data_IF_213422823130
#
_entry.id   IF_213422823130
#
_cell.length_a   1.000
_cell.length_b   1.000
_cell.length_c   1.000
_cell.angle_alpha   90.00
_cell.angle_beta   90.00
_cell.angle_gamma   90.00
#
_symmetry.space_group_name_H-M   'P 1'
#
loop_
_entity.id
_entity.type
_entity.pdbx_description
1 polymer ?
#
# COMPACT_ATOMS: atom_id res chain seq x y z
N UNK A 1 4.34 -6.00 -0.05
CA UNK A 1 5.35 -6.34 -1.10
C UNK A 1 4.37 -7.55 -1.65
N UNK A 2 4.46 -6.98 -2.88
CA UNK A 2 3.89 -8.36 -3.97
C UNK A 2 5.25 -9.46 -4.64
N UNK A 3 6.21 -10.15 -3.92
CA UNK A 3 7.51 -10.81 -4.44
C UNK A 3 7.08 -11.80 -5.25
N UNK A 4 5.75 -12.46 -5.57
CA UNK A 4 5.65 -13.58 -6.42
C UNK A 4 3.93 -13.03 -7.39
N UNK A 5 4.33 -11.29 -7.68
CA UNK A 5 3.25 -11.05 -8.69
C UNK A 5 4.15 -9.68 -9.41
N UNK A 6 4.87 -8.47 -8.79
CA UNK A 6 4.72 -7.31 -9.93
C UNK A 6 6.27 -7.18 -9.72
N UNK A 7 6.89 -7.49 -9.30
CA UNK A 7 8.74 -7.58 -9.46
C UNK A 7 8.95 -8.43 -10.86
N UNK A 8 8.50 -8.80 -11.55
CA UNK A 8 9.14 -9.70 -12.92
C UNK A 8 8.73 -11.29 -12.70
N UNK A 9 9.09 -12.21 -13.37
CA UNK A 9 8.95 -13.61 -13.13
C UNK A 9 9.61 -13.70 -11.52
N UNK A 10 8.47 -14.55 -10.83
CA UNK A 10 8.84 -14.71 -9.28
C UNK A 10 10.56 -15.64 -9.54
N UNK A 11 10.59 -15.18 -8.16
CA UNK A 11 12.46 -15.74 -8.28
C UNK A 11 12.61 -17.30 -7.26
N UNK A 12 13.37 -17.64 -7.11
CA UNK A 12 13.10 -18.83 -6.39
C UNK A 12 12.62 -18.66 -4.77
N UNK A 13 12.13 -19.30 -4.13
CA UNK A 13 11.53 -19.70 -2.47
C UNK A 13 12.25 -18.78 -1.56
N UNK A 14 13.71 -19.73 -1.90
CA UNK A 14 14.62 -19.62 -0.48
C UNK A 14 14.95 -18.20 -0.47
N UNK A 15 15.48 -17.76 -1.95
CA UNK A 15 16.20 -16.27 -1.94
C UNK A 15 15.09 -15.14 -1.69
N UNK A 16 13.60 -15.56 -1.59
CA UNK A 16 12.52 -14.39 -1.15
C UNK A 16 12.77 -14.57 0.29
N UNK A 17 12.83 -16.17 0.83
CA UNK A 17 12.19 -16.15 2.45
C UNK A 17 13.88 -15.28 2.64
N UNK A 18 15.14 -15.63 2.63
CA UNK A 18 16.36 -15.09 2.69
C UNK A 18 16.13 -13.52 2.70
N UNK A 19 15.58 -12.62 1.94
CA UNK A 19 15.64 -11.18 2.01
C UNK A 19 14.58 -10.39 2.35
N UNK A 20 13.23 -11.64 3.04
CA UNK A 20 12.62 -11.52 4.13
C UNK A 20 13.45 -11.57 5.60
N UNK A 21 14.03 -12.54 6.00
CA UNK A 21 14.48 -12.70 6.81
C UNK A 21 15.94 -11.68 7.33
N UNK A 22 16.66 -11.45 5.82
CA UNK A 22 17.56 -10.00 6.11
C UNK A 22 16.25 -8.55 6.42
N UNK A 23 15.50 -8.65 5.92
CA UNK A 23 14.73 -7.41 6.45
C UNK A 23 14.20 -7.10 7.57
N UNK A 24 14.01 -8.40 8.53
CA UNK A 24 13.96 -8.50 9.97
C UNK A 24 15.39 -8.51 10.25
N UNK A 25 16.35 -8.92 10.19
CA UNK A 25 17.22 -8.36 11.02
C UNK A 25 17.64 -6.98 10.75
N UNK A 26 17.39 -6.30 9.72
CA UNK A 26 18.15 -4.82 9.26
C UNK A 26 16.59 -3.91 10.14
N UNK A 27 15.79 -4.79 10.95
CA UNK A 27 14.59 -3.81 12.16
C UNK A 27 13.49 -3.55 11.40
N UNK A 28 13.24 -4.09 9.87
CA UNK A 28 11.68 -4.21 9.64
C UNK A 28 10.68 -5.03 10.37
N UNK A 29 9.83 -4.28 10.72
CA UNK A 29 8.60 -5.43 11.57
C UNK A 29 7.31 -5.58 10.56
N UNK A 30 7.39 -4.37 9.94
CA UNK A 30 5.86 -4.42 9.13
C UNK A 30 5.70 -5.15 7.69
N UNK A 31 5.23 -6.49 7.27
CA UNK A 31 5.43 -7.29 6.00
C UNK A 31 3.43 -7.26 5.78
N UNK A 32 3.57 -5.69 4.71
CA UNK A 32 2.53 -6.12 4.01
C UNK A 32 2.22 -7.02 2.86
N UNK A 33 1.19 -7.78 2.35
CA UNK A 33 0.55 -8.58 1.27
C UNK A 33 -0.37 -8.65 0.79
N UNK A 34 -0.99 -9.68 0.41
CA UNK A 34 -2.22 -9.44 -0.09
C UNK A 34 -3.11 -10.93 -0.51
N UNK A 35 -3.90 -11.37 -0.89
CA UNK A 35 -4.41 -12.77 -1.17
C UNK A 35 -4.70 -12.77 -2.52
N UNK A 36 -4.88 -11.86 -3.42
CA UNK A 36 -4.59 -11.16 -4.67
C UNK A 36 -3.23 -11.31 -5.43
N UNK A 37 -2.02 -11.31 -4.39
CA UNK A 37 -0.42 -11.49 -5.06
C UNK A 37 -0.15 -12.93 -5.05
N UNK A 38 -0.01 -13.58 -6.79
CA UNK A 38 0.44 -14.60 -7.17
C UNK A 38 -0.30 -15.08 -8.37
N UNK A 39 -1.99 -14.56 -7.85
CA UNK A 39 -2.87 -14.96 -6.38
C UNK A 39 -2.02 -15.87 -5.30
N UNK A 40 -2.74 -16.03 -3.92
CA UNK A 40 -2.44 -17.04 -3.16
C UNK A 40 -1.04 -17.06 -2.59
N UNK A 41 -0.16 -17.25 -3.86
CA UNK A 41 0.93 -17.44 -3.40
C UNK A 41 2.03 -16.44 -2.21
N UNK A 42 1.80 -15.07 -3.06
CA UNK A 42 2.45 -14.37 -1.55
C UNK A 42 2.41 -14.51 0.14
N UNK A 43 1.05 -15.04 0.16
CA UNK A 43 1.06 -15.01 1.71
C UNK A 43 1.67 -16.44 2.01
N UNK A 44 1.16 -17.75 1.13
CA UNK A 44 2.03 -18.89 1.67
C UNK A 44 3.89 -18.18 1.80
N UNK A 45 4.29 -17.62 0.94
CA UNK A 45 5.78 -17.17 0.87
C UNK A 45 5.99 -16.47 2.05
N UNK A 46 5.42 -15.47 2.67
CA UNK A 46 5.69 -14.58 4.00
C UNK A 46 4.71 -15.63 4.50
N UNK A 47 4.28 -16.58 4.88
CA UNK A 47 3.31 -17.38 6.19
C UNK A 47 5.03 -18.20 6.48
N UNK A 48 5.68 -18.48 5.64
CA UNK A 48 6.76 -19.39 5.28
C UNK A 48 8.17 -19.09 6.49
N UNK A 49 8.21 -17.74 5.97
CA UNK A 49 9.34 -16.89 6.12
C UNK A 49 8.93 -15.97 7.26
N UNK A 50 8.08 -16.26 8.16
CA UNK A 50 7.35 -15.48 9.73
C UNK A 50 6.81 -17.06 10.44
N UNK A 51 7.32 -17.74 10.35
CA UNK A 51 7.13 -18.89 11.61
C UNK A 51 8.06 -19.13 12.81
N UNK A 52 7.10 -19.46 13.58
CA UNK A 52 7.83 -19.94 15.08
C UNK A 52 8.76 -18.29 15.83
N UNK A 53 9.46 -17.99 16.14
CA UNK A 53 9.90 -17.13 17.40
C UNK A 53 9.70 -15.87 16.13
N UNK A 54 10.30 -15.61 15.02
CA UNK A 54 10.04 -14.59 14.20
C UNK A 54 9.06 -14.17 14.09
N UNK A 55 7.51 -14.62 14.49
CA UNK A 55 6.32 -14.17 14.49
C UNK A 55 5.84 -13.27 15.62
N UNK A 56 6.55 -13.40 16.84
CA UNK A 56 6.44 -12.33 17.60
C UNK A 56 7.41 -11.14 17.46
N UNK A 57 7.86 -10.81 16.62
CA UNK A 57 8.82 -9.61 16.31
C UNK A 57 8.37 -8.95 15.22
N UNK A 58 6.97 -9.67 13.83
CA UNK A 58 6.89 -8.87 13.33
C UNK A 58 5.33 -9.06 13.24
N UNK A 59 4.98 -7.96 12.35
CA UNK A 59 3.03 -7.25 12.30
C UNK A 59 3.18 -7.76 10.23
N UNK A 60 2.31 -9.04 10.63
CA UNK A 60 2.15 -8.94 9.29
C UNK A 60 0.23 -8.45 8.15
N UNK A 61 0.14 -8.12 7.75
CA UNK A 61 -1.11 -7.54 7.26
C UNK A 61 -0.83 -7.98 6.09
N UNK A 62 -2.24 -8.29 5.60
CA UNK A 62 -3.01 -8.87 4.41
C UNK A 62 -4.01 -8.42 4.30
N UNK A 63 -4.29 -8.51 3.14
CA UNK A 63 -5.94 -8.20 2.10
C UNK A 63 -6.86 -9.07 1.50
N UNK A 64 -7.99 -8.29 1.50
CA UNK A 64 -9.25 -9.40 0.67
C UNK A 64 -9.95 -8.17 -0.02
N UNK A 65 -11.04 -8.83 -1.05
CA UNK A 65 -11.74 -8.22 -1.85
C UNK A 65 -11.22 -8.21 -3.31
N UNK A 66 -10.07 -8.31 -3.72
CA UNK A 66 -10.16 -8.89 -4.95
C UNK A 66 -10.22 -10.21 -5.37
N UNK A 67 -10.94 -10.39 -6.36
CA UNK A 67 -11.62 -11.66 -6.49
C UNK A 67 -10.46 -12.46 -7.48
N UNK A 68 -9.75 -13.40 -7.25
CA UNK A 68 -8.74 -13.92 -8.50
C UNK A 68 -9.68 -14.45 -9.93
N UNK A 69 -9.11 -13.83 -10.42
CA UNK A 69 -9.34 -14.77 -12.35
C UNK A 69 -10.94 -13.83 -12.77
N UNK A 70 -11.67 -13.29 -12.33
CA UNK A 70 -12.99 -12.36 -12.00
C UNK A 70 -13.05 -11.15 -12.12
N UNK A 71 -13.25 -10.14 -12.51
CA UNK A 71 -13.10 -8.71 -12.54
C UNK A 71 -13.94 -8.56 -11.76
N UNK A 72 -14.46 -8.84 -10.16
CA UNK A 72 -14.97 -8.37 -8.85
C UNK A 72 -14.50 -8.06 -7.93
N UNK A 73 -15.22 -7.54 -7.27
CA UNK A 73 -14.94 -6.94 -5.78
C UNK A 73 -15.96 -6.97 -4.45
N UNK A 74 -15.75 -7.89 -4.07
CA UNK A 74 -16.52 -8.36 -2.99
C UNK A 74 -15.81 -7.76 -1.57
N UNK A 75 -17.27 -7.20 -0.68
CA UNK A 75 -17.19 -6.65 0.63
C UNK A 75 -18.02 -7.39 1.36
N UNK A 76 -19.06 -8.29 0.96
CA UNK A 76 -20.27 -9.26 1.37
C UNK A 76 -19.76 -9.42 2.99
N UNK A 77 -20.88 -9.82 3.82
CA UNK A 77 -20.31 -10.30 5.14
C UNK A 77 -19.47 -12.27 4.83
N UNK A 78 -20.00 -12.60 4.05
CA UNK A 78 -19.83 -14.11 3.63
C UNK A 78 -18.53 -13.73 3.45
N UNK A 79 -18.00 -13.18 2.27
CA UNK A 79 -16.65 -13.54 1.57
C UNK A 79 -15.85 -13.05 2.67
N UNK A 80 -15.79 -11.59 3.27
CA UNK A 80 -15.07 -11.40 4.28
C UNK A 80 -14.16 -12.67 4.93
N UNK A 81 -15.40 -13.20 5.42
CA UNK A 81 -14.84 -14.21 6.70
C UNK A 81 -14.22 -15.53 5.50
N UNK A 82 -14.76 -15.55 4.99
CA UNK A 82 -14.51 -16.82 4.19
C UNK A 82 -12.96 -16.34 3.42
N UNK A 83 -12.54 -15.19 3.22
CA UNK A 83 -11.13 -14.92 2.63
C UNK A 83 -10.27 -15.02 3.82
N UNK A 84 -10.87 -14.02 5.21
CA UNK A 84 -9.93 -14.29 6.03
C UNK A 84 -9.40 -15.71 6.66
N UNK A 85 -10.41 -16.79 6.70
CA UNK A 85 -9.53 -18.06 6.74
C UNK A 85 -9.29 -18.48 6.05
N UNK A 86 -8.82 -17.94 4.93
CA UNK A 86 -8.23 -19.00 4.00
C UNK A 86 -6.75 -17.79 3.91
N UNK A 87 -6.41 -16.68 4.03
CA UNK A 87 -5.78 -15.98 4.48
C UNK A 87 -4.57 -16.64 5.96
N UNK A 88 -5.73 -17.00 6.79
CA UNK A 88 -5.03 -17.46 7.77
C UNK A 88 -4.19 -18.97 7.78
N UNK A 89 -4.67 -19.72 7.15
CA UNK A 89 -4.47 -20.94 6.72
C UNK A 89 -2.90 -20.92 5.41
N UNK A 90 -3.43 -19.86 4.55
CA UNK A 90 -2.48 -19.62 3.95
C UNK A 90 -1.02 -19.46 4.45
N UNK A 91 -1.44 -18.22 5.08
CA UNK A 91 -0.09 -17.48 6.03
C UNK A 91 0.76 -18.81 7.66
N UNK A 92 -0.79 -19.82 7.41
CA UNK A 92 0.01 -20.37 8.75
C UNK A 92 0.25 -19.81 10.32
N UNK A 93 -1.02 -18.76 10.15
CA UNK A 93 -0.82 -18.25 11.81
C UNK A 93 -2.20 -17.92 12.34
N UNK A 94 -2.03 -17.95 13.27
CA UNK A 94 -3.70 -18.28 14.23
C UNK A 94 -3.91 -16.38 14.42
N UNK A 95 -3.56 -15.67 13.68
CA UNK A 95 -4.39 -13.74 13.90
C UNK A 95 -3.19 -13.62 12.75
N UNK A 96 -3.69 -12.33 12.28
CA UNK A 96 -3.43 -11.52 11.12
C UNK A 96 -2.99 -10.17 12.41
N UNK A 97 -2.42 -9.47 12.16
CA UNK A 97 -1.88 -8.30 12.57
C UNK A 97 -2.45 -7.29 12.13
N UNK A 98 -3.04 -7.07 10.75
CA UNK A 98 -3.72 -5.87 10.10
C UNK A 98 -4.24 -6.72 8.56
N UNK A 99 -5.50 -6.28 8.68
CA UNK A 99 -6.22 -6.83 8.00
C UNK A 99 -7.08 -5.24 7.30
N UNK A 100 -6.78 -5.50 5.25
CA UNK A 100 -7.64 -4.52 5.39
C UNK A 100 -8.72 -4.93 3.89
N UNK A 101 -9.64 -4.47 3.81
CA UNK A 101 -10.59 -4.33 2.90
C UNK A 101 -9.65 -3.47 1.71
N UNK A 102 -9.24 -4.52 0.47
CA UNK A 102 -7.60 -4.03 -0.84
C UNK A 102 -8.23 -3.06 -1.74
N UNK A 103 -9.81 -3.51 -2.41
CA UNK A 103 -10.95 -2.50 -2.76
C UNK A 103 -12.33 -2.08 -2.24
N UNK A 104 -12.76 -0.96 -2.39
CA UNK A 104 -13.79 -0.45 -2.10
C UNK A 104 -15.11 -1.28 -3.03
N UNK A 105 -15.76 -2.63 -2.27
CA UNK A 105 -17.23 -2.69 -2.76
C UNK A 105 -18.19 -1.74 -2.97
N UNK A 106 -18.30 -1.25 -4.36
CA UNK A 106 -19.24 -0.25 -4.03
C UNK A 106 -20.95 -0.80 -4.64
N UNK A 107 -21.26 -1.73 -3.63
CA UNK A 107 -22.54 -2.77 -3.77
C UNK A 107 -22.82 -2.48 -2.43
N UNK A 108 -21.90 -3.20 -1.52
CA UNK A 108 -22.05 -3.30 -0.05
C UNK A 108 -21.99 -1.58 0.50
N UNK A 109 -22.50 -1.25 1.13
CA UNK A 109 -22.28 -0.22 2.56
C UNK A 109 -21.28 -0.50 3.28
N UNK A 110 -20.19 0.37 3.53
CA UNK A 110 -19.02 0.06 4.21
C UNK A 110 -19.26 -0.31 5.55
N UNK A 111 -20.18 0.10 6.21
CA UNK A 111 -20.79 -0.47 7.83
C UNK A 111 -21.12 -1.74 8.02
N UNK A 112 -21.98 -2.68 6.49
CA UNK A 112 -21.63 -3.73 7.08
C UNK A 112 -20.37 -4.67 6.42
N UNK A 113 -19.63 -4.55 5.47
CA UNK A 113 -18.60 -4.79 5.45
C UNK A 113 -17.46 -5.00 6.99
N UNK A 114 -17.54 -3.95 7.62
CA UNK A 114 -16.71 -3.34 8.75
C UNK A 114 -17.40 -3.99 10.03
N UNK A 115 -18.76 -4.11 9.96
CA UNK A 115 -18.85 -5.18 10.90
C UNK A 115 -19.11 -6.45 11.30
N UNK A 116 -18.81 -6.76 9.44
CA UNK A 116 -18.31 -8.30 9.96
C UNK A 116 -16.61 -8.33 10.25
N UNK A 117 -15.65 -7.95 9.53
CA UNK A 117 -14.26 -7.30 9.94
C UNK A 117 -14.52 -6.74 11.59
N UNK A 118 -15.50 -6.10 12.54
CA UNK A 118 -15.55 -6.23 13.64
C UNK A 118 -15.54 -7.66 14.55
N UNK A 119 -15.80 -8.48 13.95
CA UNK A 119 -16.32 -9.89 14.66
C UNK A 119 -15.66 -10.51 14.71
N UNK A 120 -14.64 -10.36 13.29
CA UNK A 120 -12.88 -10.91 13.01
C UNK A 120 -12.18 -10.49 14.09
N UNK A 121 -12.14 -9.35 14.71
CA UNK A 121 -11.64 -8.60 15.77
C UNK A 121 -11.73 -9.15 16.99
N UNK A 122 -13.36 -9.09 17.57
CA UNK A 122 -13.57 -9.59 18.46
C UNK A 122 -13.62 -11.49 18.92
N UNK A 123 -13.33 -12.44 18.09
CA UNK A 123 -12.92 -13.63 17.88
C UNK A 123 -11.42 -13.73 18.05
N UNK A 124 -10.79 -12.61 17.48
CA UNK A 124 -8.82 -12.70 17.91
C UNK A 124 -8.77 -13.38 16.60
N UNK A 125 -9.01 -13.27 15.15
CA UNK A 125 -8.65 -13.67 13.71
C UNK A 125 -8.02 -12.44 13.58
N UNK A 126 -8.17 -11.42 13.26
CA UNK A 126 -7.41 -10.16 12.92
C UNK A 126 -7.40 -9.53 14.36
N UNK A 127 -6.45 -8.54 14.29
CA UNK A 127 -6.02 -7.37 15.72
C UNK A 127 -6.40 -5.88 14.93
N UNK A 128 -6.21 -5.99 13.69
CA UNK A 128 -6.65 -4.19 13.29
C UNK A 128 -7.22 -4.01 12.41
N UNK A 129 -8.09 -3.45 12.07
CA UNK A 129 -8.91 -3.20 10.48
C UNK A 129 -7.69 -2.03 9.68
N UNK A 130 -7.79 -1.84 8.68
CA UNK A 130 -6.99 -1.49 7.21
C UNK A 130 -8.62 -1.29 6.29
N UNK A 131 -7.98 0.03 5.44
CA UNK A 131 -8.84 0.26 4.14
C UNK A 131 -7.45 0.56 3.10
N UNK A 132 -8.08 0.30 1.65
CA UNK A 132 -7.14 0.72 0.95
C UNK A 132 -8.12 1.62 -0.57
N UNK A 133 -7.96 2.16 -1.19
CA UNK A 133 -7.90 3.38 -1.84
C UNK A 133 -9.50 3.24 -1.55
N UNK A 134 -9.91 3.77 -0.35
CA UNK A 134 -11.33 4.31 0.21
C UNK A 134 -11.54 5.93 0.33
N UNK A 135 -12.66 6.39 -0.63
CA UNK A 135 -13.19 7.86 -0.37
C UNK A 135 -12.81 8.33 1.38
N UNK A 136 -12.97 9.64 1.57
CA UNK A 136 -12.85 10.01 2.91
C UNK A 136 -14.42 10.51 3.47
N UNK A 137 -15.50 10.13 2.93
CA UNK A 137 -16.63 9.53 3.38
C UNK A 137 -17.13 8.15 3.38
N UNK A 138 -16.29 7.33 2.69
CA UNK A 138 -16.40 5.66 3.48
C UNK A 138 -15.17 5.55 4.59
N UNK A 139 -14.10 6.34 4.73
CA UNK A 139 -13.21 5.94 5.54
C UNK A 139 -14.10 6.88 6.83
N UNK A 140 -14.88 8.08 6.70
CA UNK A 140 -15.46 7.86 8.32
C UNK A 140 -16.54 7.10 8.92
N UNK A 141 -17.29 6.71 7.59
CA UNK A 141 -18.44 5.47 7.90
C UNK A 141 -17.81 4.45 8.58
N UNK A 142 -16.87 3.57 7.97
CA UNK A 142 -15.99 2.76 8.28
C UNK A 142 -15.42 3.19 9.83
N UNK A 143 -15.00 3.92 10.12
CA UNK A 143 -14.37 4.46 11.37
C UNK A 143 -15.39 4.37 12.10
N UNK A 144 -16.64 4.84 12.40
CA UNK A 144 -17.66 4.94 13.04
C UNK A 144 -18.29 3.62 13.39
N UNK A 145 -18.04 2.50 12.57
CA UNK A 145 -18.65 1.30 13.23
C UNK A 145 -17.89 0.38 13.64
N UNK A 146 -16.34 0.36 13.75
CA UNK A 146 -14.98 0.01 14.39
C UNK A 146 -14.17 0.82 14.13
N UNK A 147 -12.80 1.39 15.09
CA UNK A 147 -11.76 2.04 14.68
C UNK A 147 -10.78 1.69 13.08
N UNK A 148 -10.40 2.38 12.24
CA UNK A 148 -10.14 2.09 11.49
C UNK A 148 -8.35 2.39 11.67
N UNK A 149 -7.07 1.18 11.76
CA UNK A 149 -6.01 1.53 12.45
C UNK A 149 -5.52 2.14 11.13
N UNK A 150 -5.23 2.17 10.00
CA UNK A 150 -4.43 2.35 8.58
C UNK A 150 -5.65 2.99 7.26
N UNK A 151 -5.09 3.78 6.87
CA UNK A 151 -5.42 3.66 5.13
C UNK A 151 -4.01 3.66 4.36
N UNK A 152 -4.36 2.54 3.42
CA UNK A 152 -3.91 2.57 2.21
C UNK A 152 -3.50 2.62 1.04
N UNK A 153 -3.11 3.98 0.48
CA UNK A 153 -3.29 4.37 -0.58
C UNK A 153 -1.52 4.89 -1.38
N UNK A 154 -1.98 4.99 -3.08
CA UNK A 154 -0.79 5.71 -3.07
C UNK A 154 -0.68 7.04 -3.66
N UNK A 155 0.52 7.07 -3.06
CA UNK A 155 1.63 8.77 -2.45
C UNK A 155 2.63 8.53 -2.84
N UNK A 156 3.32 9.65 -3.57
CA UNK A 156 4.39 9.87 -3.69
C UNK A 156 4.60 11.51 -4.03
N UNK A 157 6.30 11.64 -3.79
CA UNK A 157 6.33 12.97 -4.93
C UNK A 157 5.51 13.09 -6.76
N UNK A 158 5.26 11.81 -7.29
CA UNK A 158 4.58 11.69 -8.06
C UNK A 158 2.95 11.26 -8.43
N UNK A 159 1.96 11.24 -7.29
CA UNK A 159 1.13 11.15 -7.06
C UNK A 159 0.69 11.46 -5.47
N UNK A 160 0.02 12.85 -5.78
CA UNK A 160 -0.28 13.77 -4.68
C UNK A 160 -1.90 14.04 -4.63
N UNK A 161 -2.62 12.91 -5.51
CA UNK A 161 -4.47 13.37 -5.25
C UNK A 161 -5.15 13.23 -3.95
N UNK A 162 -4.33 12.26 -3.14
CA UNK A 162 -4.57 11.80 -1.61
C UNK A 162 -4.51 13.28 -0.88
N UNK A 163 -3.87 14.23 -0.96
CA UNK A 163 -3.44 15.27 -0.30
C UNK A 163 -4.62 16.17 0.10
N UNK A 164 -5.70 16.65 -0.75
CA UNK A 164 -6.66 17.05 -0.72
C UNK A 164 -7.95 16.41 0.11
N UNK A 165 -8.01 15.44 0.64
CA UNK A 165 -9.16 14.53 1.75
C UNK A 165 -8.84 13.72 2.30
N UNK A 166 -7.91 12.69 1.48
CA UNK A 166 -7.69 11.43 2.03
C UNK A 166 -6.95 11.70 3.59
N UNK A 167 -5.67 12.20 2.76
CA UNK A 167 -4.69 12.51 4.17
C UNK A 167 -5.18 13.51 5.31
N UNK A 168 -6.29 14.51 4.89
CA UNK A 168 -6.51 15.42 6.08
C UNK A 168 -7.39 14.18 7.11
N UNK A 169 -8.55 13.48 6.24
CA UNK A 169 -9.48 12.78 6.76
C UNK A 169 -8.67 11.88 8.12
N UNK A 170 -7.56 11.02 7.41
CA UNK A 170 -6.42 10.42 8.40
C UNK A 170 -5.98 10.86 9.45
N UNK A 171 -5.27 12.01 9.38
CA UNK A 171 -5.33 13.07 10.41
C UNK A 171 -6.35 13.26 11.29
N UNK A 172 -7.36 13.65 11.10
CA UNK A 172 -8.75 14.31 11.90
C UNK A 172 -9.00 12.77 12.67
N UNK A 173 -8.86 11.83 12.11
CA UNK A 173 -9.45 10.78 12.68
C UNK A 173 -8.15 9.81 13.61
N UNK A 174 -7.04 10.24 13.49
CA UNK A 174 -5.97 9.61 14.20
C UNK A 174 -5.69 8.21 13.09
N UNK A 175 -5.93 8.03 12.39
CA UNK A 175 -5.67 6.89 11.33
C UNK A 175 -4.11 6.69 10.82
N UNK A 176 -3.51 5.81 11.08
CA UNK A 176 -1.99 5.84 10.40
C UNK A 176 -1.91 5.55 8.55
N UNK A 177 -1.31 6.02 8.02
CA UNK A 177 -1.26 6.04 6.32
C UNK A 177 0.21 5.21 6.17
N UNK A 178 -0.59 4.41 5.39
CA UNK A 178 0.40 3.64 4.42
C UNK A 178 0.42 3.42 2.80
N UNK A 179 1.80 4.20 2.67
CA UNK A 179 1.92 4.68 1.31
C UNK A 179 2.63 3.65 0.77
N UNK A 180 2.09 2.76 -0.78
CA UNK A 180 2.16 2.00 -1.40
C UNK A 180 2.78 2.70 -2.55
N UNK A 181 3.67 2.09 -3.84
CA UNK A 181 4.35 2.64 -4.42
C UNK A 181 5.41 3.94 -4.08
N UNK A 182 5.77 4.08 -3.77
CA UNK A 182 6.33 5.29 -2.57
C UNK A 182 7.54 5.80 -3.88
N UNK A 183 7.96 5.51 -4.59
CA UNK A 183 8.62 5.31 -5.75
C UNK A 183 8.19 5.74 -7.56
N UNK A 184 6.66 6.04 -7.01
CA UNK A 184 6.25 6.35 -8.55
C UNK A 184 6.09 4.56 -9.13
N UNK A 185 6.01 4.09 -9.29
CA UNK A 185 6.36 2.69 -9.74
C UNK A 185 7.47 1.91 -10.50
N UNK A 186 8.52 2.84 -10.07
CA UNK A 186 9.77 2.63 -10.91
C UNK A 186 10.23 3.78 -11.33
N UNK A 187 9.40 4.94 -11.51
CA UNK A 187 10.26 6.23 -12.26
C UNK A 187 11.27 7.18 -11.68
N UNK A 188 10.60 6.75 -10.15
CA UNK A 188 11.42 7.66 -9.46
C UNK A 188 13.22 6.60 -9.10
N UNK A 189 13.05 5.44 -9.52
CA UNK A 189 14.23 4.88 -9.66
C UNK A 189 15.06 4.75 -10.47
N UNK A 190 14.26 4.52 -12.29
CA UNK A 190 14.79 4.15 -12.90
C UNK A 190 14.42 4.70 -14.33
N UNK A 191 13.52 5.74 -14.30
CA UNK A 191 13.23 6.83 -15.03
C UNK A 191 12.04 6.66 -15.97
N UNK A 192 11.54 7.37 -17.18
CA UNK A 192 10.46 6.80 -17.73
C UNK A 192 10.11 5.53 -18.61
N UNK A 193 11.29 4.58 -18.46
CA UNK A 193 11.16 3.44 -19.06
C UNK A 193 9.92 2.55 -18.78
N UNK A 194 8.63 2.94 -18.49
CA UNK A 194 7.42 2.04 -17.57
C UNK A 194 6.70 1.89 -18.74
N UNK A 195 5.73 1.00 -18.60
CA UNK A 195 4.24 0.73 -19.45
C UNK A 195 3.15 1.25 -18.23
N UNK A 196 2.75 2.51 -18.70
CA UNK A 196 1.72 3.05 -17.78
C UNK A 196 1.49 4.13 -18.64
N UNK A 197 -0.07 4.50 -18.31
CA UNK A 197 -0.74 5.42 -19.37
C UNK A 197 -0.46 7.16 -19.32
N UNK A 198 0.92 6.87 -17.89
CA UNK A 198 1.43 8.86 -17.65
C UNK A 198 2.71 8.51 -18.68
N UNK A 199 3.39 7.34 -19.18
CA UNK A 199 4.29 7.18 -19.82
C UNK A 199 3.99 6.94 -21.11
N UNK A 200 2.67 7.11 -21.36
CA UNK A 200 2.72 7.67 -22.84
C UNK A 200 3.45 8.78 -24.00
N UNK A 201 3.53 8.56 -24.86
CA UNK A 201 4.85 9.66 -25.62
C UNK A 201 4.48 11.36 -25.18
N UNK A 202 3.28 11.57 -25.35
CA UNK A 202 2.52 12.71 -24.85
C UNK A 202 2.45 13.41 -23.39
N UNK A 203 2.63 12.26 -22.55
CA UNK A 203 3.00 12.07 -21.35
C UNK A 203 4.52 12.55 -20.66
N UNK A 204 5.85 11.47 -21.61
CA UNK A 204 6.76 11.63 -20.99
C UNK A 204 7.86 12.74 -21.25
N UNK A 205 7.44 13.38 -22.10
CA UNK A 205 8.76 14.82 -22.44
C UNK A 205 8.46 15.47 -20.82
N UNK A 206 6.69 16.10 -20.17
CA UNK A 206 7.03 16.78 -18.78
C UNK A 206 6.93 16.17 -18.38
N UNK A 207 6.71 14.41 -17.87
CA UNK A 207 7.02 13.73 -16.85
C UNK A 207 8.55 13.59 -16.64
N UNK A 208 9.61 13.49 -18.11
CA UNK A 208 10.83 13.30 -17.33
C UNK A 208 11.56 14.23 -16.89
N UNK A 209 11.22 15.81 -16.79
CA UNK A 209 11.53 16.88 -16.48
C UNK A 209 11.83 16.79 -14.80
N UNK A 210 10.58 16.34 -14.12
CA UNK A 210 10.63 16.04 -12.63
C UNK A 210 11.81 15.01 -12.31
N UNK A 211 11.66 13.72 -13.06
CA UNK A 211 12.86 13.04 -12.70
C UNK A 211 14.04 13.51 -12.95
N UNK A 212 14.56 14.42 -13.66
CA UNK A 212 16.08 15.22 -14.08
C UNK A 212 15.84 15.86 -12.99
N UNK A 213 15.33 16.91 -12.17
CA UNK A 213 15.37 17.86 -11.29
C UNK A 213 15.22 16.78 -9.84
N UNK A 214 15.15 15.76 -9.53
CA UNK A 214 15.03 14.83 -8.80
C UNK A 214 16.03 14.53 -8.51
N UNK A 215 16.64 13.82 -9.83
CA UNK A 215 17.83 13.46 -10.04
C UNK A 215 19.34 14.54 -9.43
N UNK A 216 18.61 15.49 -10.30
CA UNK A 216 19.83 17.07 -9.76
C UNK A 216 19.79 16.84 -8.54
N UNK A 217 18.81 16.78 -7.72
CA UNK A 217 18.68 17.18 -6.06
C UNK A 217 19.54 16.38 -5.66
N UNK A 218 18.94 14.91 -5.73
CA UNK A 218 19.85 13.65 -5.19
C UNK A 218 21.51 13.50 -5.37
N UNK A 219 21.87 14.12 -6.36
CA UNK A 219 23.20 14.12 -6.84
C UNK A 219 23.80 15.33 -5.46
N UNK A 220 23.10 16.64 -5.73
CA UNK A 220 23.85 17.42 -4.37
C UNK A 220 23.40 16.75 -2.96
N UNK A 221 22.75 16.28 -2.77
CA UNK A 221 22.43 15.41 -1.12
C UNK A 221 22.83 14.45 -1.67
N UNK A 222 24.09 13.44 -2.17
CA UNK A 222 24.70 12.38 -2.17
C UNK A 222 24.12 11.15 -2.02
N UNK A 223 22.67 10.81 -2.53
CA UNK A 223 21.34 10.11 -2.30
C UNK A 223 21.59 9.88 -3.71
N UNK A 224 20.66 8.26 -3.75
CA UNK A 224 19.89 8.09 -5.08
C UNK A 224 18.53 8.31 -5.18
N UNK A 225 18.07 8.84 -6.44
CA UNK A 225 16.79 9.71 -6.31
C UNK A 225 15.84 8.99 -6.28
N UNK A 226 16.23 7.22 -5.89
CA UNK A 226 14.71 6.67 -4.68
C UNK A 226 15.17 6.49 -3.54
N UNK A 227 16.52 7.46 -2.45
CA UNK A 227 16.40 7.47 -1.30
C UNK A 227 15.89 8.49 -1.56
N UNK A 228 16.09 9.76 -2.18
CA UNK A 228 15.54 10.62 -2.13
C UNK A 228 14.05 11.17 -2.02
N UNK A 229 13.49 10.40 -3.30
CA UNK A 229 11.77 10.05 -3.10
C UNK A 229 11.47 9.51 -1.77
N UNK A 230 11.53 8.60 -1.20
CA UNK A 230 11.16 7.81 -0.15
C UNK A 230 11.25 8.86 1.48
N UNK A 231 12.54 9.66 1.28
CA UNK A 231 12.87 10.15 2.19
C UNK A 231 12.22 11.20 2.43
N UNK A 232 11.43 11.50 1.12
CA UNK A 232 10.52 12.86 1.42
C UNK A 232 9.30 12.15 1.80
N UNK A 233 8.79 10.69 1.60
CA UNK A 233 7.67 10.03 1.85
C UNK A 233 7.50 9.94 3.51
N UNK A 234 8.65 9.46 3.85
CA UNK A 234 8.94 9.64 4.99
C UNK A 234 9.24 10.77 6.19
N UNK A 235 9.50 12.18 5.56
CA UNK A 235 8.79 13.26 6.20
C UNK A 235 7.00 13.71 5.97
N UNK A 236 6.76 12.80 5.23
CA UNK A 236 5.29 13.58 5.36
C UNK A 236 4.29 13.64 6.41
N UNK A 237 4.81 12.70 7.95
CA UNK A 237 4.77 12.74 8.91
C UNK A 237 5.38 11.70 9.65
N UNK A 238 4.55 11.58 10.99
CA UNK A 238 5.14 10.52 11.78
C UNK A 238 4.06 9.27 11.78
N UNK A 239 2.63 9.63 11.34
CA UNK A 239 1.85 9.03 10.79
C UNK A 239 1.93 7.98 9.23
N UNK A 240 3.19 8.03 8.75
CA UNK A 240 3.26 7.74 7.89
C UNK A 240 4.55 6.70 7.56
N UNK A 241 3.97 5.25 7.20
CA UNK A 241 4.28 4.14 6.66
C UNK A 241 4.62 3.70 5.24
N UNK A 242 5.59 4.58 4.32
CA UNK A 242 5.79 3.63 3.06
C UNK A 242 6.49 2.17 3.06
N UNK A 243 5.50 1.30 2.12
CA UNK A 243 6.01 0.07 2.36
C UNK A 243 6.75 -0.25 0.59
N UNK A 244 8.03 0.07 0.73
CA UNK A 244 8.57 -0.14 -0.53
C UNK A 244 8.67 -1.94 -1.08
N UNK A 245 8.17 -2.30 -1.51
CA UNK A 245 8.62 -3.63 -2.32
C UNK A 245 10.03 -3.76 -3.42
N UNK A 246 10.75 -5.08 -3.16
CA UNK A 246 11.66 -5.50 -4.19
C UNK A 246 11.57 -6.84 -3.86
N UNK A 247 12.49 -7.59 -4.88
CA UNK A 247 13.01 -9.06 -4.87
C UNK A 247 14.81 -8.77 -5.24
N UNK A 248 15.09 -7.76 -4.74
CA UNK A 248 16.93 -7.42 -4.58
C UNK A 248 17.43 -6.73 -2.97
N UNK A 249 18.48 -8.02 -2.61
CA UNK A 249 19.29 -7.06 -1.64
C UNK A 249 19.35 -5.81 -1.54
N UNK A 250 20.38 -5.41 -2.94
CA UNK A 250 20.36 -4.12 -3.02
C UNK A 250 19.42 -3.15 -2.77
N UNK A 251 18.39 -3.47 -3.46
CA UNK A 251 17.08 -2.06 -3.49
C UNK A 251 16.68 -2.48 -2.48
N UNK A 252 16.81 -3.06 -1.49
CA UNK A 252 16.00 -3.61 -0.13
C UNK A 252 17.17 -2.32 0.93
N UNK A 253 18.41 -2.98 1.11
CA UNK A 253 19.46 -1.95 1.71
C UNK A 253 19.68 -0.74 0.94
N UNK A 254 19.33 -0.19 -0.19
CA UNK A 254 19.04 1.39 -1.12
C UNK A 254 17.80 2.12 -0.37
N UNK A 255 16.86 1.47 0.10
CA UNK A 255 15.57 1.98 0.40
C UNK A 255 15.78 2.14 2.18
N UNK A 256 16.14 1.25 2.96
CA UNK A 256 16.50 1.10 4.20
C UNK A 256 17.26 2.56 4.29
N UNK A 257 18.55 2.77 3.68
CA UNK A 257 19.56 4.06 3.49
C UNK A 257 18.59 5.06 3.27
N UNK A 258 17.44 5.53 3.03
CA UNK A 258 16.72 6.25 2.50
C UNK A 258 16.48 7.31 3.66
N UNK A 259 16.39 6.25 4.92
CA UNK A 259 16.11 6.79 6.32
C UNK A 259 17.37 8.21 6.84
N UNK A 260 18.63 7.65 6.39
CA UNK A 260 19.58 8.58 6.44
C UNK A 260 19.94 9.79 5.79
N UNK A 261 18.62 9.79 5.01
CA UNK A 261 18.16 11.09 4.01
C UNK A 261 18.37 12.11 4.78
N UNK A 262 19.08 13.60 4.86
CA UNK A 262 18.01 15.00 5.92
C UNK A 262 17.50 15.64 4.84
N UNK A 263 16.03 15.87 4.96
CA UNK A 263 15.40 17.23 4.13
C UNK A 263 15.38 17.97 5.28
N UNK A 264 15.63 19.60 4.55
CA UNK A 264 15.80 20.64 5.42
C UNK A 264 13.79 21.28 5.01
N UNK A 265 13.42 21.79 5.64
CA UNK A 265 12.27 22.44 4.96
C UNK A 265 12.02 23.09 3.91
N UNK A 266 13.65 23.61 3.67
CA UNK A 266 13.91 23.58 1.79
C UNK A 266 14.03 22.87 0.93
N UNK A 267 14.54 22.13 1.27
CA UNK A 267 14.58 20.80 0.62
C UNK A 267 13.08 20.68 -0.07
N UNK A 268 12.63 20.31 1.31
CA UNK A 268 10.90 20.12 1.08
C UNK A 268 10.07 20.57 0.16
N UNK A 269 10.02 21.90 0.33
CA UNK A 269 9.46 23.01 -0.63
C UNK A 269 9.86 23.07 -2.06
N UNK A 270 11.46 22.56 -2.47
CA UNK A 270 12.05 22.65 -3.20
C UNK A 270 11.50 21.56 -4.12
N UNK A 271 11.56 20.22 -3.71
CA UNK A 271 11.33 18.82 -3.73
C UNK A 271 9.51 19.14 -4.40
N UNK A 272 8.70 19.62 -3.43
CA UNK A 272 7.41 20.05 -3.81
C UNK A 272 7.18 20.63 -5.08
N UNK A 273 7.75 21.78 -5.65
CA UNK A 273 7.36 22.59 -6.28
C UNK A 273 7.90 21.74 -7.68
N UNK A 274 9.01 20.46 -7.54
CA UNK A 274 8.63 20.02 -8.85
C UNK A 274 7.38 18.98 -9.14
N UNK A 275 6.82 18.50 -8.29
CA UNK A 275 5.51 17.75 -8.11
C UNK A 275 4.52 18.61 -8.64
N UNK A 276 4.50 19.66 -8.29
CA UNK A 276 3.29 20.77 -8.49
C UNK A 276 2.52 21.28 -9.47
N UNK A 277 2.84 20.40 -10.66
CA UNK A 277 2.21 21.04 -12.33
C UNK A 277 2.33 19.81 -12.99
N UNK A 278 0.97 19.36 -13.32
CA UNK A 278 0.58 19.01 -14.33
C UNK A 278 1.06 17.11 -14.33
N UNK A 279 1.00 16.19 -13.59
CA UNK A 279 1.01 15.22 -13.71
C UNK A 279 -0.06 14.54 -14.79
N UNK A 280 0.27 14.03 -16.06
CA UNK A 280 -0.87 13.94 -16.87
C UNK A 280 -1.02 12.04 -16.58
N UNK A 281 -2.16 11.91 -17.22
CA UNK A 281 -2.46 10.21 -17.01
C UNK A 281 -3.01 9.91 -15.81
N UNK A 282 -3.95 8.85 -15.97
CA UNK A 282 -4.65 8.12 -15.08
C UNK A 282 -3.57 6.88 -14.13
N UNK A 283 -3.72 6.49 -12.63
CA UNK A 283 -2.76 5.92 -12.03
C UNK A 283 -3.00 4.48 -12.72
N UNK A 284 -4.19 4.17 -13.25
CA UNK A 284 -4.47 2.58 -13.52
C UNK A 284 -5.28 2.61 -15.43
N UNK A 285 -5.21 1.21 -15.84
CA UNK A 285 -6.33 1.33 -16.84
C UNK A 285 -7.44 1.02 -16.30
N UNK A 286 -8.55 1.52 -17.49
CA UNK A 286 -9.63 1.88 -16.63
C UNK A 286 -10.79 0.68 -15.50
N UNK A 287 -10.00 -0.60 -15.36
CA UNK A 287 -10.67 -1.65 -14.59
C UNK A 287 -10.49 -0.90 -12.87
N UNK A 288 -9.45 -1.10 -12.43
CA UNK A 288 -9.02 -0.77 -11.25
C UNK A 288 -9.28 0.74 -10.50
N UNK A 289 -10.61 0.12 -9.83
CA UNK A 289 -11.27 1.88 -9.32
C UNK A 289 -9.86 2.27 -7.96
N UNK A 290 -10.34 3.63 -7.86
CA UNK A 290 -9.37 4.08 -6.82
C UNK A 290 -9.75 5.05 -5.48
N UNK A 291 -9.42 5.44 -4.90
CA UNK A 291 -10.04 6.25 -3.24
C UNK A 291 -11.64 7.36 -4.38
N UNK A 292 -11.24 7.93 -5.38
CA UNK A 292 -12.50 8.67 -6.32
C UNK A 292 -13.92 7.61 -6.65
N UNK A 293 -13.49 6.65 -6.88
CA UNK A 293 -14.59 5.95 -7.40
C UNK A 293 -15.28 4.62 -6.40
N UNK A 294 -14.95 4.90 -4.95
CA UNK A 294 -14.99 4.19 -3.97
C UNK A 294 -16.06 4.80 -2.57
N UNK A 295 -16.57 5.10 -3.17
CA UNK A 295 -18.38 5.70 -2.49
C UNK A 295 -19.17 4.54 -2.12
N UNK A 296 -19.80 4.14 -1.27
CA UNK A 296 -20.45 3.24 -0.75
C UNK A 296 -21.99 3.44 -0.70
N UNK A 297 -23.20 2.72 -0.67
CA UNK A 297 -24.56 2.88 -0.80
C UNK A 297 -24.52 3.51 0.85
N UNK A 298 -25.55 3.98 1.27
CA UNK A 298 -26.29 4.22 2.64
C UNK A 298 -26.25 3.04 3.53
N UNK A 299 -26.14 3.21 4.73
CA UNK A 299 -26.94 1.62 5.04
C UNK A 299 -27.68 1.67 5.33
N UNK A 300 -28.72 2.86 5.52
CA UNK A 300 -30.31 2.92 5.59
C UNK A 300 -30.88 2.11 4.26
N UNK A 301 -29.95 2.11 2.92
CA UNK A 301 -30.58 1.54 2.05
C UNK A 301 -30.75 -0.24 1.48
N UNK A 302 -29.68 -0.65 2.49
CA UNK A 302 -29.59 -2.45 2.87
C UNK A 302 -30.82 -2.92 2.98
N UNK A 303 -30.65 -4.15 1.95
CA UNK A 303 -31.36 -5.39 2.55
C UNK A 303 -30.59 -6.07 3.04
N UNK A 304 -30.59 -6.83 4.49
CA UNK A 304 -29.64 -8.10 4.46
C UNK A 304 -30.36 -9.42 3.87
N UNK A 305 -30.09 -10.04 2.52
CA UNK A 305 -30.17 -10.96 2.01
C UNK A 305 -30.01 -12.47 2.67
#
# INVERSE_FOLDING_TARGET
MGMSAYYGPPKPESDMIALIHHAIASGVTLFDTSDIYGPHTNEILVGKAVQGEVREKVQVATKFGIVAGVNEIRGDPAYVRAACEDSLKRLGVDCIDLYYQHRIDTRVPIEVTVSELKKLVEEGKIKYIGLSEASASTIRRAHAVHPITAVQLEWSLWSRDVEAEIIPTCRELGIGIVAYSPLGRGFLSSGPNLDLPRFQPENIKKNAKIFEQVNAMATRKGCTPSQLALAWVHNQGSDVCPIPGTTKVENFNNNVAALSVNLTPEDMVELESYASSDIQGDRYHEFLNTWKDSETPPVSTWKAE
#
